data_IF_046139681353
#
_entry.id   IF_046139681353
#
_cell.length_a   1.000
_cell.length_b   1.000
_cell.length_c   1.000
_cell.angle_alpha   90.00
_cell.angle_beta   90.00
_cell.angle_gamma   90.00
#
_symmetry.space_group_name_H-M   'P 1'
#
loop_
_entity.id
_entity.type
_entity.pdbx_description
1 polymer ?
#
# COMPACT_ATOMS: atom_id res chain seq x y z
N UNK A 1 -18.36 75.40 49.97
CA UNK A 1 -17.87 73.86 50.36
C UNK A 1 -17.95 73.09 49.06
N UNK A 2 -16.41 73.16 48.37
CA UNK A 2 -15.80 71.37 48.27
C UNK A 2 -17.37 70.72 47.36
N UNK A 3 -17.36 70.15 46.47
CA UNK A 3 -16.33 69.01 45.95
C UNK A 3 -15.90 68.47 44.38
N UNK A 4 -15.09 69.07 43.95
CA UNK A 4 -14.66 68.47 42.45
C UNK A 4 -14.26 67.11 42.47
N UNK A 5 -15.30 66.64 41.52
CA UNK A 5 -15.03 64.89 41.42
C UNK A 5 -14.63 64.55 40.08
N UNK A 6 -12.92 64.06 39.96
CA UNK A 6 -12.08 64.29 38.76
C UNK A 6 -12.45 62.76 38.20
N UNK A 7 -12.84 62.21 37.25
CA UNK A 7 -12.81 61.29 36.56
C UNK A 7 -11.66 61.06 35.80
N UNK A 8 -11.17 59.84 36.14
CA UNK A 8 -9.95 58.86 35.84
C UNK A 8 -10.18 58.25 34.44
N UNK A 9 -9.85 58.02 33.34
CA UNK A 9 -10.14 56.69 32.33
C UNK A 9 -9.10 55.81 33.01
N UNK A 10 -9.54 55.21 33.00
CA UNK A 10 -8.65 53.47 33.17
C UNK A 10 -8.37 52.77 32.28
N UNK A 11 -7.16 52.91 31.67
CA UNK A 11 -6.85 52.37 30.31
C UNK A 11 -7.12 50.56 31.06
N UNK A 12 -7.78 49.75 30.29
CA UNK A 12 -7.43 48.25 30.44
C UNK A 12 -6.48 47.92 29.31
N UNK A 13 -5.03 47.62 29.31
CA UNK A 13 -4.40 46.73 28.92
C UNK A 13 -4.79 45.42 28.41
N UNK A 14 -5.56 45.03 27.28
CA UNK A 14 -5.74 43.97 26.76
C UNK A 14 -4.47 43.05 26.61
N UNK A 15 -3.86 42.03 27.22
CA UNK A 15 -3.04 40.92 26.88
C UNK A 15 -3.86 40.29 25.72
N UNK A 16 -2.95 40.10 24.61
CA UNK A 16 -3.41 39.65 23.15
C UNK A 16 -2.44 37.78 23.61
N UNK A 17 -3.38 37.49 23.30
CA UNK A 17 -2.73 35.81 23.84
C UNK A 17 -2.60 35.56 22.33
N UNK A 18 -1.40 34.84 21.77
CA UNK A 18 -0.82 35.07 20.51
C UNK A 18 -0.66 33.41 20.85
N UNK A 19 -2.43 32.27 20.58
CA UNK A 19 -1.85 30.80 20.52
C UNK A 19 -1.46 30.87 19.01
N UNK A 20 0.10 30.73 19.09
CA UNK A 20 1.05 30.29 18.31
C UNK A 20 0.03 28.45 17.50
N UNK A 21 -0.55 28.16 16.94
CA UNK A 21 -0.92 26.82 16.16
C UNK A 21 0.57 26.35 15.77
N UNK A 22 1.21 24.85 16.47
CA UNK A 22 2.21 24.38 16.02
C UNK A 22 2.07 24.18 14.66
N UNK A 23 2.21 24.73 13.34
CA UNK A 23 2.72 24.64 12.36
C UNK A 23 3.40 22.90 12.15
N UNK A 24 3.37 21.92 12.50
CA UNK A 24 3.62 20.60 12.13
C UNK A 24 3.99 20.64 10.26
N UNK A 25 5.06 21.24 10.08
CA UNK A 25 5.95 21.46 8.65
C UNK A 25 6.74 19.85 8.60
N UNK A 26 5.99 19.17 9.21
CA UNK A 26 6.69 17.69 8.74
C UNK A 26 6.41 17.79 6.72
N UNK A 27 8.05 18.10 6.44
CA UNK A 27 8.12 17.43 5.08
C UNK A 27 8.06 15.88 5.29
N UNK A 28 7.42 15.62 4.75
CA UNK A 28 7.18 13.76 4.53
C UNK A 28 7.61 13.52 3.36
N UNK A 29 8.40 13.19 3.15
CA UNK A 29 9.12 11.92 1.88
C UNK A 29 7.22 10.70 1.73
N UNK A 30 6.33 11.27 1.63
CA UNK A 30 5.35 10.04 1.99
C UNK A 30 4.89 9.52 0.99
N UNK A 31 5.51 8.20 1.27
CA UNK A 31 5.19 7.34 0.01
C UNK A 31 3.90 6.60 0.56
N UNK A 32 2.80 6.44 -0.54
CA UNK A 32 1.51 5.97 -0.31
C UNK A 32 1.02 5.51 -1.02
N UNK A 33 0.17 4.74 -1.16
CA UNK A 33 -0.60 3.68 -2.36
C UNK A 33 -2.12 3.61 -2.26
N UNK A 34 -2.48 3.73 -3.28
CA UNK A 34 -3.81 3.93 -3.63
C UNK A 34 -4.25 2.73 -4.73
N UNK A 35 -5.72 2.73 -5.32
CA UNK A 35 -6.04 2.13 -6.20
C UNK A 35 -6.32 2.97 -7.13
N UNK A 36 -5.52 3.05 -8.93
CA UNK A 36 -6.23 3.69 -10.14
C UNK A 36 -6.30 3.83 -10.69
N UNK A 37 -6.74 4.13 -12.24
CA UNK A 37 -6.95 3.55 -13.01
C UNK A 37 -5.90 3.71 -14.11
N UNK A 38 -5.74 2.42 -15.04
CA UNK A 38 -4.19 2.88 -16.02
C UNK A 38 -4.70 2.25 -17.06
N UNK A 39 -4.87 2.85 -18.11
CA UNK A 39 -5.35 2.30 -19.63
C UNK A 39 -7.08 1.23 -19.31
N UNK A 40 -7.76 1.71 -18.57
CA UNK A 40 -9.19 1.18 -18.26
C UNK A 40 -9.16 0.56 -16.77
N UNK A 41 -7.74 0.51 -16.46
CA UNK A 41 -7.88 -1.20 -15.76
C UNK A 41 -7.73 -0.88 -14.45
N UNK A 42 -8.23 -1.01 -13.34
CA UNK A 42 -8.10 -0.71 -12.03
C UNK A 42 -6.40 -1.42 -11.56
N UNK A 43 -5.71 -0.49 -11.26
CA UNK A 43 -4.21 -0.61 -10.62
C UNK A 43 -4.09 -0.68 -9.48
N UNK A 44 -3.33 -1.59 -8.58
CA UNK A 44 -2.96 -0.81 -7.40
C UNK A 44 -1.23 -0.22 -8.10
N UNK A 45 -0.95 0.57 -6.99
CA UNK A 45 -0.13 2.48 -7.78
C UNK A 45 0.82 2.14 -6.27
N UNK A 46 1.88 2.51 -6.37
CA UNK A 46 2.55 3.48 -5.37
C UNK A 46 3.24 4.71 -5.74
N UNK A 47 3.00 5.57 -5.15
CA UNK A 47 3.24 6.61 -5.35
C UNK A 47 4.02 7.69 -3.95
N UNK A 48 4.81 8.65 -4.71
CA UNK A 48 5.81 9.40 -3.20
C UNK A 48 4.96 10.98 -3.51
N UNK A 49 6.08 11.63 -2.76
CA UNK A 49 5.50 13.13 -2.62
C UNK A 49 5.56 13.84 -3.58
N UNK A 50 6.12 13.58 -4.68
CA UNK A 50 6.17 14.52 -5.79
C UNK A 50 4.82 13.51 -6.84
N UNK A 51 4.03 13.19 -6.40
CA UNK A 51 2.97 12.26 -7.24
C UNK A 51 3.37 11.53 -8.30
N UNK A 52 5.04 11.07 -8.12
CA UNK A 52 5.21 10.03 -9.02
C UNK A 52 4.39 8.83 -9.12
N UNK A 53 4.11 8.03 -10.04
CA UNK A 53 3.11 7.02 -9.88
C UNK A 53 3.89 5.45 -9.93
N UNK A 54 4.29 4.21 -9.65
CA UNK A 54 4.92 3.21 -9.93
C UNK A 54 3.44 2.29 -10.23
N UNK A 55 3.16 1.45 -11.26
CA UNK A 55 2.30 0.30 -11.27
C UNK A 55 2.60 -0.65 -10.43
N UNK A 56 1.88 -1.44 -9.23
CA UNK A 56 2.09 -2.91 -8.98
C UNK A 56 1.14 -3.61 -9.02
N UNK A 57 -0.09 -3.87 -8.94
CA UNK A 57 -0.34 -5.44 -9.57
C UNK A 57 -2.32 -4.38 -10.22
N UNK A 58 -1.89 -4.87 -11.71
CA UNK A 58 -2.89 -4.68 -12.71
C UNK A 58 -4.39 -5.77 -12.27
N UNK A 59 -5.10 -5.19 -12.04
CA UNK A 59 -6.61 -5.80 -11.37
C UNK A 59 -7.37 -6.44 -12.80
N UNK A 60 -6.73 -7.56 -13.84
CA UNK A 60 -7.34 -7.83 -14.89
C UNK A 60 -8.50 -8.87 -14.36
N UNK A 61 -9.92 -8.58 -14.64
CA UNK A 61 -11.30 -9.66 -13.95
C UNK A 61 -10.99 -10.93 -14.62
N UNK A 62 -10.20 -11.14 -15.78
CA UNK A 62 -10.13 -12.24 -16.33
C UNK A 62 -9.14 -13.05 -15.75
N UNK A 63 -8.25 -12.25 -14.73
CA UNK A 63 -7.42 -13.48 -14.20
C UNK A 63 -7.33 -13.24 -12.26
N UNK A 64 -8.39 -12.63 -12.12
CA UNK A 64 -8.83 -12.33 -10.62
C UNK A 64 -9.86 -13.14 -10.31
N UNK A 65 -9.64 -13.95 -9.03
CA UNK A 65 -10.70 -14.19 -8.56
C UNK A 65 -11.42 -13.16 -7.67
N UNK A 66 -12.05 -12.54 -8.28
CA UNK A 66 -12.91 -11.44 -7.45
C UNK A 66 -14.42 -11.09 -8.04
N UNK A 67 -15.27 -10.69 -7.31
CA UNK A 67 -16.57 -10.22 -7.95
C UNK A 67 -16.16 -8.64 -8.26
N UNK A 68 -15.63 -7.87 -7.33
CA UNK A 68 -15.30 -6.95 -7.62
C UNK A 68 -14.05 -6.41 -7.52
N UNK A 69 -13.30 -6.36 -8.67
CA UNK A 69 -12.73 -6.23 -9.16
C UNK A 69 -11.57 -4.65 -8.48
N UNK A 70 -12.76 -3.50 -8.48
CA UNK A 70 -12.13 -2.16 -8.08
C UNK A 70 -11.92 -1.90 -6.37
N UNK A 71 -12.99 -2.94 -5.82
CA UNK A 71 -12.78 -3.02 -4.09
C UNK A 71 -11.54 -4.03 -3.74
N UNK A 72 -11.62 -5.19 -4.43
CA UNK A 72 -10.24 -5.61 -4.40
C UNK A 72 -8.82 -5.13 -4.24
N UNK A 73 -8.28 -4.28 -5.75
CA UNK A 73 -7.65 -3.33 -5.65
C UNK A 73 -7.88 -1.89 -4.62
N UNK A 74 -8.80 -1.78 -4.27
CA UNK A 74 -8.30 -0.68 -3.13
C UNK A 74 -8.34 -1.64 -1.60
N UNK A 75 -8.99 -2.16 -1.82
CA UNK A 75 -8.47 -3.33 -0.12
C UNK A 75 -7.24 -3.45 -0.39
N UNK A 76 -6.39 -4.14 -1.40
CA UNK A 76 -4.90 -4.38 -1.74
C UNK A 76 -3.95 -3.47 -1.22
N UNK A 77 -4.31 -1.62 -1.75
CA UNK A 77 -3.75 -0.89 -1.75
C UNK A 77 -3.61 -0.16 -0.03
N UNK A 78 -4.49 -0.78 0.38
CA UNK A 78 -4.89 -0.24 2.07
C UNK A 78 -4.24 -0.94 2.81
N UNK A 79 -3.92 -2.57 2.17
CA UNK A 79 -3.22 -3.98 2.94
C UNK A 79 -1.81 -3.28 2.93
N UNK A 80 -1.38 -2.51 1.47
CA UNK A 80 0.07 -2.20 1.62
C UNK A 80 0.36 -0.98 2.01
N UNK A 81 0.02 -0.17 2.37
CA UNK A 81 -0.46 1.08 2.87
C UNK A 81 -0.23 0.87 4.55
N UNK A 82 -0.89 -0.01 5.02
CA UNK A 82 -0.69 -0.59 6.21
C UNK A 82 0.25 -1.11 6.93
N UNK A 83 0.38 -2.04 6.70
CA UNK A 83 1.78 -2.58 6.30
C UNK A 83 3.28 -1.50 5.91
N UNK A 84 2.84 -0.58 5.02
CA UNK A 84 4.16 0.28 4.74
C UNK A 84 3.88 1.29 6.75
N UNK A 85 3.02 1.82 6.56
CA UNK A 85 2.94 2.75 7.52
C UNK A 85 3.55 2.43 9.49
N UNK A 86 3.50 0.99 9.19
CA UNK A 86 3.45 0.23 10.36
C UNK A 86 5.11 -0.39 10.34
N UNK A 87 5.73 -0.46 9.43
CA UNK A 87 7.04 -1.01 8.98
C UNK A 87 7.34 -2.13 8.75
N UNK A 88 6.04 -2.86 8.33
CA UNK A 88 5.94 -4.02 8.30
C UNK A 88 5.82 -4.71 6.70
N UNK A 89 6.01 -3.96 6.07
CA UNK A 89 5.91 -4.03 4.46
C UNK A 89 7.37 -4.66 3.61
N UNK A 90 7.55 -5.86 3.76
CA UNK A 90 8.89 -6.75 3.63
C UNK A 90 9.26 -8.22 2.90
N UNK A 91 7.66 -8.75 3.24
CA UNK A 91 7.95 -9.86 1.91
C UNK A 91 6.10 -10.30 1.86
N UNK A 92 6.34 -10.84 0.26
CA UNK A 92 5.25 -11.47 -0.29
C UNK A 92 5.81 -13.28 -0.26
N UNK A 93 5.01 -13.87 -0.33
CA UNK A 93 4.24 -15.24 -0.63
C UNK A 93 3.74 -15.39 -1.82
N UNK A 94 4.03 -16.44 -2.49
CA UNK A 94 3.23 -16.42 -3.51
C UNK A 94 2.72 -18.05 -3.51
N UNK A 95 1.86 -18.31 -3.32
CA UNK A 95 1.39 -20.13 -2.46
C UNK A 95 0.96 -20.71 -3.82
N UNK A 96 1.14 -21.41 -4.34
CA UNK A 96 0.73 -22.21 -5.94
C UNK A 96 0.70 -23.86 -5.21
N UNK A 97 0.79 -24.01 -4.07
CA UNK A 97 1.11 -25.52 -2.91
C UNK A 97 0.01 -26.75 -3.67
N UNK A 98 -0.88 -26.32 -4.33
CA UNK A 98 -1.69 -27.84 -4.43
C UNK A 98 -2.24 -27.75 -6.27
N UNK A 99 -2.35 -28.70 -6.33
CA UNK A 99 -3.03 -28.72 -8.14
C UNK A 99 -4.05 -28.14 -7.88
N UNK A 100 -5.16 -28.05 -7.37
CA UNK A 100 -6.54 -27.71 -6.99
C UNK A 100 -6.69 -26.60 -6.62
N UNK A 101 -5.37 -25.75 -5.72
CA UNK A 101 -6.14 -24.49 -5.32
C UNK A 101 -5.61 -23.16 -6.44
N UNK A 102 -6.28 -22.28 -6.24
CA UNK A 102 -5.87 -21.04 -6.95
C UNK A 102 -4.18 -20.60 -7.03
N UNK A 103 -3.19 -19.85 -7.34
CA UNK A 103 -2.31 -19.12 -7.00
C UNK A 103 -3.03 -17.98 -6.24
N UNK A 104 -1.95 -17.67 -4.96
CA UNK A 104 -2.61 -16.71 -3.73
C UNK A 104 -1.42 -16.14 -3.38
N UNK A 105 -1.25 -14.53 -3.71
CA UNK A 105 -0.42 -13.55 -2.59
C UNK A 105 -0.66 -13.29 -2.08
N UNK A 106 0.10 -13.15 -1.20
CA UNK A 106 -0.14 -12.41 0.53
C UNK A 106 1.14 -11.46 1.15
N UNK A 107 0.38 -10.65 1.79
CA UNK A 107 1.63 -10.53 2.62
C UNK A 107 2.26 -11.08 3.75
N UNK A 108 3.49 -11.28 4.50
CA UNK A 108 4.04 -12.08 5.27
C UNK A 108 4.72 -11.31 6.15
N UNK A 109 5.43 -11.96 7.47
CA UNK A 109 6.43 -11.30 8.25
C UNK A 109 7.24 -11.97 7.94
N UNK A 110 7.52 -13.09 7.76
CA UNK A 110 8.75 -14.04 8.02
C UNK A 110 8.81 -15.41 6.93
N UNK A 111 9.89 -15.41 6.25
CA UNK A 111 9.99 -16.63 5.63
C UNK A 111 9.52 -17.66 5.91
N UNK A 112 8.62 -18.57 5.33
CA UNK A 112 8.25 -20.12 5.90
C UNK A 112 6.93 -19.67 5.82
N UNK A 113 6.36 -18.74 6.28
CA UNK A 113 4.91 -18.65 6.29
C UNK A 113 4.00 -18.37 4.92
N UNK A 114 2.50 -19.30 4.76
CA UNK A 114 1.92 -19.42 3.80
C UNK A 114 0.70 -18.42 3.88
N UNK A 115 0.23 -18.25 2.72
CA UNK A 115 -0.92 -17.46 2.41
C UNK A 115 -2.47 -17.85 3.13
N UNK A 116 -2.25 -19.20 4.25
CA UNK A 116 -3.26 -19.55 5.37
C UNK A 116 -2.80 -19.49 6.56
N UNK A 117 -1.84 -18.69 7.18
CA UNK A 117 -1.86 -18.38 8.77
C UNK A 117 -2.30 -16.57 8.85
N UNK A 118 -2.76 -16.90 10.30
CA UNK A 118 -3.91 -15.80 10.66
C UNK A 118 -2.56 -14.54 10.48
N UNK A 119 -1.56 -15.22 10.39
CA UNK A 119 -0.39 -13.59 10.49
C UNK A 119 -0.27 -13.01 8.86
N UNK A 120 -0.68 -14.01 7.75
CA UNK A 120 -1.10 -13.55 6.58
C UNK A 120 -1.72 -12.58 6.25
N UNK A 121 -1.66 -11.31 4.95
CA UNK A 121 -2.92 -10.80 4.45
C UNK A 121 -2.70 -11.02 3.10
N UNK A 122 -3.84 -12.02 2.25
CA UNK A 122 -3.75 -11.99 0.93
C UNK A 122 -4.36 -10.55 0.24
N UNK A 123 -3.07 -10.75 -0.43
CA UNK A 123 -3.13 -9.62 -1.29
C UNK A 123 -4.50 -9.66 -2.75
N UNK A 124 -4.29 -11.01 -3.09
CA UNK A 124 -4.71 -11.13 -4.62
C UNK A 124 -4.99 -12.96 -4.57
N UNK A 125 -6.24 -13.28 -5.18
CA UNK A 125 -5.98 -14.69 -5.83
C UNK A 125 -6.41 -14.46 -7.29
N UNK A 126 -6.03 -15.74 -7.83
CA UNK A 126 -6.16 -15.85 -9.38
C UNK A 126 -7.19 -16.90 -9.67
N UNK A 127 -7.99 -16.33 -10.30
CA UNK A 127 -8.83 -17.63 -10.89
C UNK A 127 -8.03 -19.24 -11.55
N UNK A 128 -8.53 -20.50 -11.05
CA UNK A 128 -7.86 -21.47 -11.47
C UNK A 128 -8.05 -22.03 -13.00
N UNK A 129 -6.85 -21.87 -13.59
CA UNK A 129 -7.04 -22.09 -15.20
C UNK A 129 -5.99 -23.33 -15.59
N UNK A 130 -5.43 -23.47 -15.07
CA UNK A 130 -4.06 -24.37 -14.69
C UNK A 130 -3.03 -23.96 -14.84
N UNK A 131 -1.77 -24.73 -14.02
CA UNK A 131 -0.56 -23.84 -13.34
C UNK A 131 -0.12 -23.47 -14.16
N UNK A 132 -0.07 -23.67 -15.80
CA UNK A 132 0.87 -22.56 -16.53
C UNK A 132 0.80 -21.77 -16.96
N UNK A 133 -1.00 -21.73 -17.31
CA UNK A 133 -1.86 -20.59 -17.26
C UNK A 133 -1.76 -19.20 -16.24
N UNK A 134 -1.98 -19.99 -15.11
CA UNK A 134 -1.80 -19.39 -13.51
C UNK A 134 -0.47 -18.41 -13.44
N UNK A 135 0.67 -19.39 -13.92
CA UNK A 135 1.69 -18.43 -13.59
C UNK A 135 1.97 -17.46 -14.91
N UNK A 136 1.45 -17.43 -15.91
CA UNK A 136 1.49 -16.96 -16.98
C UNK A 136 0.82 -15.07 -16.77
N UNK A 137 -0.48 -15.49 -16.39
CA UNK A 137 -1.81 -14.83 -15.68
C UNK A 137 -0.91 -13.72 -14.60
N UNK A 138 -0.14 -14.22 -13.47
CA UNK A 138 0.56 -13.90 -12.40
C UNK A 138 1.80 -12.78 -12.91
N UNK A 139 2.68 -13.16 -13.98
CA UNK A 139 3.44 -12.43 -14.33
C UNK A 139 2.88 -11.32 -15.30
N UNK A 140 1.86 -11.39 -15.86
CA UNK A 140 1.14 -10.32 -16.19
C UNK A 140 0.48 -9.21 -15.76
N UNK A 141 -0.30 -9.62 -14.48
CA UNK A 141 -1.00 -8.71 -13.43
C UNK A 141 0.04 -8.30 -12.44
N UNK A 142 0.82 -9.04 -11.97
CA UNK A 142 1.88 -8.09 -11.05
C UNK A 142 3.52 -7.46 -11.45
N UNK A 143 3.72 -6.13 -11.57
CA UNK A 143 4.56 -5.41 -12.04
C UNK A 143 6.26 -6.01 -10.91
N UNK A 144 7.48 -6.25 -11.73
CA UNK A 144 8.17 -6.49 -10.96
C UNK A 144 8.84 -5.29 -10.38
N UNK A 145 7.72 -4.38 -10.32
CA UNK A 145 8.23 -3.09 -8.90
C UNK A 145 7.62 -3.65 -7.83
N UNK A 146 6.58 -4.58 -7.55
CA UNK A 146 6.05 -4.84 -6.04
C UNK A 146 7.16 -5.83 -5.23
N UNK A 147 7.95 -6.45 -6.08
CA UNK A 147 9.26 -7.57 -6.06
C UNK A 147 9.53 -8.51 -7.32
N UNK A 148 11.03 -8.57 -6.69
CA UNK A 148 11.65 -9.56 -7.22
C UNK A 148 11.20 -11.37 -7.64
N UNK A 149 9.96 -11.01 -7.86
CA UNK A 149 8.93 -12.48 -8.25
C UNK A 149 10.26 -13.29 -9.51
N UNK A 150 10.66 -14.41 -9.07
CA UNK A 150 11.62 -14.81 -9.50
C UNK A 150 10.68 -16.27 -10.32
N UNK A 151 10.03 -16.12 -11.42
CA UNK A 151 8.77 -17.19 -11.94
C UNK A 151 9.63 -18.68 -12.29
N UNK A 152 10.89 -18.72 -12.21
CA UNK A 152 11.66 -19.75 -12.52
C UNK A 152 11.72 -20.55 -11.08
N UNK A 153 12.04 -19.87 -10.22
CA UNK A 153 11.61 -20.80 -9.20
C UNK A 153 10.18 -21.38 -8.76
N UNK A 154 9.38 -21.02 -9.03
CA UNK A 154 8.17 -20.97 -8.87
C UNK A 154 7.17 -22.59 -9.33
N UNK A 155 8.86 -23.43 -9.91
CA UNK A 155 8.01 -24.78 -10.91
C UNK A 155 8.20 -26.07 -9.90
N UNK A 156 9.67 -25.29 -9.26
CA UNK A 156 9.65 -26.36 -8.18
C UNK A 156 9.11 -26.85 -6.36
N UNK A 157 8.85 -25.46 -6.27
CA UNK A 157 8.99 -25.14 -4.77
C UNK A 157 7.02 -24.40 -5.07
N UNK A 158 6.18 -25.45 -4.16
CA UNK A 158 4.89 -25.01 -4.40
C UNK A 158 4.45 -23.72 -3.79
N UNK A 159 5.57 -22.69 -3.20
CA UNK A 159 5.41 -21.66 -2.65
C UNK A 159 7.11 -20.62 -2.77
N UNK A 160 7.12 -19.23 -3.45
CA UNK A 160 7.50 -18.63 -3.56
C UNK A 160 7.65 -17.44 -2.56
N UNK A 161 9.12 -16.93 -2.17
CA UNK A 161 9.07 -15.61 -1.42
C UNK A 161 9.37 -14.48 -2.35
N UNK A 162 8.84 -13.06 -2.10
CA UNK A 162 9.94 -12.32 -2.70
C UNK A 162 10.07 -11.16 -1.95
N UNK A 163 11.20 -10.52 -1.91
CA UNK A 163 11.41 -9.04 -0.78
C UNK A 163 10.74 -7.98 -1.24
N UNK A 164 10.15 -7.59 -0.90
CA UNK A 164 9.75 -6.14 -1.00
C UNK A 164 10.71 -5.09 -1.62
N UNK A 165 11.08 -4.66 -2.37
CA UNK A 165 12.02 -3.55 -2.73
C UNK A 165 11.70 -1.90 -2.76
N UNK A 166 11.29 -1.92 -1.38
CA UNK A 166 10.31 -0.18 -1.09
C UNK A 166 11.51 0.64 -1.43
N UNK A 167 12.69 0.68 -1.85
CA UNK A 167 13.96 1.24 -1.91
C UNK A 167 14.09 1.67 -3.56
N UNK A 168 13.79 0.72 -4.13
CA UNK A 168 13.93 0.61 -5.65
C UNK A 168 13.05 1.63 -6.18
N UNK A 169 11.33 1.91 -6.19
CA UNK A 169 10.55 2.40 -6.39
C UNK A 169 10.74 3.74 -7.08
N UNK A 170 11.96 4.12 -6.05
CA UNK A 170 12.11 5.75 -6.39
C UNK A 170 13.44 6.06 -6.81
N UNK A 171 14.60 4.92 -6.40
CA UNK A 171 16.42 5.49 -6.98
C UNK A 171 16.67 6.20 -8.10
N UNK A 172 15.34 6.01 -9.23
CA UNK A 172 15.52 6.78 -10.33
C UNK A 172 14.82 7.83 -10.52
N UNK A 173 14.39 8.87 -9.60
CA UNK A 173 13.74 9.56 -10.36
C UNK A 173 14.54 10.63 -9.88
#
# INVERSE_FOLDING_TARGET
MKFKTSLLPISAAGAIVLTAAPTFSQSNNSIGFRCDTIEGTPTTVVYNSKNQVKPLIHWKQEYIDSQNIRAACEGAAKKLQSRYDNNKLTLLAIDANNSNKPITVCLINKQGESCDVKSSEELLRLKTTGKNQDFQALSEIVNPNLGEVKANEMRTIGRTYARIESKKWFVFF
#
